data_IF_788424525240
#
_entry.id   IF_788424525240
#
_cell.length_a   1.000
_cell.length_b   1.000
_cell.length_c   1.000
_cell.angle_alpha   90.00
_cell.angle_beta   90.00
_cell.angle_gamma   90.00
#
_symmetry.space_group_name_H-M   'P 1'
#
loop_
_entity.id
_entity.type
_entity.pdbx_description
1 polymer ?
#
# COMPACT_ATOMS: atom_id res chain seq x y z
N UNK A 1 -5.52 15.99 0.82
CA UNK A 1 -6.17 16.79 -0.44
C UNK A 1 -4.98 17.22 -1.25
N UNK A 2 -4.16 18.27 -1.17
CA UNK A 2 -2.92 18.66 -2.07
C UNK A 2 -1.88 17.72 -2.57
N UNK A 3 -1.69 16.77 -2.08
CA UNK A 3 -0.94 15.46 -2.45
C UNK A 3 -1.82 15.04 -3.52
N UNK A 4 -2.63 14.88 -3.71
CA UNK A 4 -3.62 14.41 -4.94
C UNK A 4 -3.67 15.20 -6.06
N UNK A 5 -4.52 16.12 -5.49
CA UNK A 5 -4.52 17.33 -6.38
C UNK A 5 -3.22 17.44 -7.04
N UNK A 6 -2.02 18.00 -6.26
CA UNK A 6 -0.61 18.03 -6.92
C UNK A 6 -0.11 17.07 -8.31
N UNK A 7 -0.37 15.39 -7.83
CA UNK A 7 -0.03 14.48 -8.55
C UNK A 7 -1.19 14.40 -10.39
N UNK A 8 -2.43 14.85 -9.94
CA UNK A 8 -3.69 14.69 -11.01
C UNK A 8 -3.31 15.92 -12.10
N UNK A 9 -2.98 17.01 -11.47
CA UNK A 9 -2.44 18.21 -12.12
C UNK A 9 -1.34 18.07 -13.01
N UNK A 10 -0.50 17.20 -12.12
CA UNK A 10 1.00 17.07 -13.64
C UNK A 10 1.31 15.83 -13.91
N UNK A 11 1.00 15.67 -14.79
CA UNK A 11 1.15 14.34 -15.74
C UNK A 11 2.31 13.18 -15.68
N UNK A 12 3.64 14.22 -15.87
CA UNK A 12 4.82 13.69 -15.66
C UNK A 12 4.89 12.91 -14.00
N UNK A 13 4.44 13.62 -12.78
CA UNK A 13 4.59 13.25 -11.70
C UNK A 13 3.62 12.04 -11.77
N UNK A 14 2.37 11.96 -11.97
CA UNK A 14 1.38 11.16 -11.87
C UNK A 14 2.14 9.84 -13.00
N UNK A 15 2.95 10.07 -13.91
CA UNK A 15 3.22 9.06 -14.79
C UNK A 15 4.37 8.35 -13.49
N UNK A 16 5.20 9.02 -13.40
CA UNK A 16 6.38 8.68 -12.07
C UNK A 16 5.78 7.53 -10.89
N UNK A 17 4.73 8.10 -10.28
CA UNK A 17 3.94 7.64 -9.41
C UNK A 17 3.31 5.93 -9.67
N UNK A 18 2.91 6.41 -10.91
CA UNK A 18 2.40 4.91 -11.50
C UNK A 18 3.21 3.85 -11.89
N UNK A 19 4.22 4.16 -12.13
CA UNK A 19 5.19 3.28 -12.61
C UNK A 19 6.34 3.04 -11.66
N UNK A 20 6.27 3.57 -10.68
CA UNK A 20 7.50 3.31 -9.46
C UNK A 20 6.69 2.74 -8.38
N UNK A 21 5.53 3.63 -7.78
CA UNK A 21 4.79 3.13 -6.63
C UNK A 21 3.32 2.13 -7.02
N UNK A 22 3.25 1.72 -8.41
CA UNK A 22 2.09 0.65 -8.22
C UNK A 22 0.79 1.34 -7.97
N UNK A 23 0.74 2.60 -8.45
CA UNK A 23 -0.99 3.31 -8.29
C UNK A 23 -1.50 4.12 -8.87
N UNK A 24 -2.29 4.02 -9.23
CA UNK A 24 -3.02 5.21 -10.41
C UNK A 24 -3.97 5.46 -9.66
N UNK A 25 -4.01 7.13 -10.10
CA UNK A 25 -5.53 7.50 -9.43
C UNK A 25 -6.38 8.29 -9.89
N UNK A 26 -7.24 7.98 -9.44
CA UNK A 26 -8.89 8.28 -10.16
C UNK A 26 -8.87 10.01 -10.19
N UNK A 27 -9.62 10.51 -11.26
CA UNK A 27 -9.39 11.66 -11.38
C UNK A 27 -10.37 12.88 -10.79
N UNK A 28 -11.59 11.75 -9.24
CA UNK A 28 -11.92 12.28 -8.56
C UNK A 28 -12.28 10.86 -7.27
N UNK A 29 -12.77 11.44 -6.51
CA UNK A 29 -13.06 10.52 -5.44
C UNK A 29 -14.24 9.85 -5.84
N UNK A 30 -14.14 8.89 -5.22
CA UNK A 30 -15.06 7.47 -5.78
C UNK A 30 -16.04 6.91 -4.59
N UNK A 31 -16.86 7.00 -4.99
CA UNK A 31 -17.78 5.61 -3.84
C UNK A 31 -16.52 4.09 -3.62
N UNK A 32 -16.20 3.36 -2.24
CA UNK A 32 -15.46 2.61 -2.45
C UNK A 32 -16.42 1.15 -3.33
N UNK A 33 -15.73 0.36 -3.98
CA UNK A 33 -16.40 -0.46 -4.48
C UNK A 33 -16.88 -1.26 -3.73
N UNK A 34 -18.26 -1.64 -4.10
CA UNK A 34 -19.11 -2.30 -3.26
C UNK A 34 -19.56 -3.82 -3.61
N UNK A 35 -19.45 -4.41 -4.94
CA UNK A 35 -19.90 -5.22 -5.89
C UNK A 35 -20.75 -5.06 -6.24
N UNK A 36 -21.14 -4.04 -6.17
CA UNK A 36 -22.89 -3.93 -6.40
C UNK A 36 -23.51 -4.71 -5.54
N UNK A 37 -23.32 -3.83 -4.11
CA UNK A 37 -23.78 -4.41 -2.85
C UNK A 37 -23.81 -5.19 -2.00
N UNK A 38 -22.83 -6.26 -2.66
CA UNK A 38 -22.18 -7.60 -2.21
C UNK A 38 -21.36 -7.45 -0.82
N UNK A 39 -20.68 -6.31 -0.66
CA UNK A 39 -19.92 -5.70 0.43
C UNK A 39 -20.26 -4.61 1.32
N UNK A 40 -19.97 -4.78 2.69
CA UNK A 40 -20.19 -4.10 3.66
C UNK A 40 -18.92 -3.66 4.73
N UNK A 41 -18.83 -2.36 3.96
CA UNK A 41 -17.82 -1.79 5.19
C UNK A 41 -17.82 -1.32 6.28
N UNK A 42 -16.63 -1.61 7.22
CA UNK A 42 -16.97 -1.48 8.57
C UNK A 42 -17.13 0.37 9.09
N UNK A 43 -16.19 0.69 8.09
CA UNK A 43 -16.18 2.38 7.92
C UNK A 43 -15.77 2.85 6.45
N UNK A 44 -16.97 3.54 6.66
CA UNK A 44 -16.64 4.38 5.27
C UNK A 44 -16.06 5.40 4.65
N UNK A 45 -15.59 5.20 3.31
CA UNK A 45 -14.28 5.06 3.04
C UNK A 45 -14.61 6.40 1.18
N UNK A 46 -13.98 6.94 1.04
CA UNK A 46 -14.00 7.14 -0.67
C UNK A 46 -12.80 6.36 -1.33
N UNK A 47 -12.53 5.71 -2.45
CA UNK A 47 -11.43 5.85 -3.60
C UNK A 47 -10.56 6.88 -3.96
N UNK A 48 -9.84 6.55 -4.31
CA UNK A 48 -8.66 7.41 -4.89
C UNK A 48 -7.46 7.16 -5.83
N UNK A 49 -7.66 5.65 -6.06
CA UNK A 49 -6.76 5.20 -6.61
C UNK A 49 -6.68 3.87 -6.73
N UNK A 50 -6.01 2.67 -8.06
CA UNK A 50 -5.73 1.36 -7.92
C UNK A 50 -4.68 1.33 -8.31
N UNK A 51 -4.56 -0.02 -7.65
CA UNK A 51 -2.87 -0.76 -8.06
C UNK A 51 -2.98 -1.48 -9.45
N UNK A 52 -2.06 -2.11 -9.70
CA UNK A 52 -1.51 -2.94 -11.04
C UNK A 52 -2.93 -4.42 -11.10
N UNK A 53 -3.14 -4.83 -9.81
CA UNK A 53 -3.65 -6.19 -9.64
C UNK A 53 -5.42 -5.42 -9.35
N UNK A 54 -5.59 -4.36 -9.84
CA UNK A 54 -7.30 -4.24 -9.15
C UNK A 54 -7.64 -4.01 -7.80
N UNK A 55 -6.37 -3.73 -6.58
CA UNK A 55 -6.52 -3.58 -5.25
C UNK A 55 -6.84 -2.09 -5.21
N UNK A 56 -7.70 -1.59 -4.26
CA UNK A 56 -8.23 0.00 -4.25
C UNK A 56 -7.93 0.57 -3.17
N UNK A 57 -7.40 1.97 -2.97
CA UNK A 57 -6.79 2.48 -2.02
C UNK A 57 -8.07 3.53 -2.01
N UNK A 58 -8.39 3.34 -0.27
CA UNK A 58 -9.67 3.89 0.10
C UNK A 58 -9.09 5.12 1.32
N UNK A 59 -9.33 6.66 1.48
CA UNK A 59 -9.25 7.93 2.16
C UNK A 59 -11.02 7.08 3.08
N UNK A 60 -10.32 6.71 4.11
CA UNK A 60 -11.19 6.45 5.23
C UNK A 60 -11.71 7.79 5.80
N UNK A 61 -12.84 7.41 6.73
CA UNK A 61 -14.14 8.62 7.24
C UNK A 61 -13.14 8.99 8.44
N UNK A 62 -12.39 8.23 9.23
CA UNK A 62 -11.53 8.69 10.01
C UNK A 62 -10.46 9.11 9.42
N UNK A 63 -9.67 9.49 8.73
CA UNK A 63 -8.67 10.59 8.02
C UNK A 63 -7.35 8.98 7.86
N UNK A 64 -7.68 7.78 7.78
CA UNK A 64 -6.92 6.99 7.70
C UNK A 64 -6.82 6.61 6.32
N UNK A 65 -5.64 5.83 6.07
CA UNK A 65 -6.07 5.32 4.79
C UNK A 65 -6.12 3.60 4.69
N UNK A 66 -7.13 3.41 3.57
CA UNK A 66 -7.77 1.79 3.61
C UNK A 66 -6.99 1.26 2.48
N UNK A 67 -6.81 -0.34 2.58
CA UNK A 67 -6.75 -0.95 0.91
C UNK A 67 -7.46 -1.82 0.68
N UNK A 68 -7.95 -2.22 -0.21
CA UNK A 68 -9.26 -3.32 -0.47
C UNK A 68 -8.19 -4.05 -1.41
N UNK A 69 -7.97 -5.37 -1.05
CA UNK A 69 -6.91 -6.18 -2.17
C UNK A 69 -7.98 -6.70 -3.21
N UNK A 70 -7.89 -7.32 -4.25
CA UNK A 70 -8.56 -7.94 -5.22
C UNK A 70 -9.10 -9.35 -5.32
N UNK A 71 -7.71 -9.97 -4.05
CA UNK A 71 -7.76 -11.23 -3.29
C UNK A 71 -8.55 -11.22 -2.29
N UNK A 72 -9.17 -10.24 -1.39
CA UNK A 72 -10.56 -9.88 -0.69
C UNK A 72 -9.78 -9.61 0.99
N UNK A 73 -8.60 -9.53 1.27
CA UNK A 73 -7.94 -8.81 2.11
C UNK A 73 -8.24 -7.25 2.34
N UNK A 74 -8.60 -6.98 3.68
CA UNK A 74 -8.74 -5.42 3.92
C UNK A 74 -8.15 -5.18 4.70
N UNK A 75 -7.56 -3.44 4.88
CA UNK A 75 -6.95 -3.34 6.14
C UNK A 75 -6.61 -1.99 5.73
N UNK A 76 -6.14 -1.21 7.01
CA UNK A 76 -5.32 -0.29 6.67
C UNK A 76 -3.40 0.02 6.36
N UNK A 77 -3.32 0.75 5.74
CA UNK A 77 -1.71 0.97 5.21
C UNK A 77 -1.35 2.11 5.94
N UNK A 78 -1.64 2.80 5.90
CA UNK A 78 -1.30 4.55 6.40
C UNK A 78 -2.13 5.08 7.30
N UNK A 79 -1.72 6.40 8.41
CA UNK A 79 -2.47 6.93 9.30
C UNK A 79 -3.31 7.88 8.22
N UNK A 80 -2.31 8.49 7.42
CA UNK A 80 -3.06 9.98 6.11
C UNK A 80 -2.36 9.90 4.94
N UNK A 81 -2.66 10.65 4.09
CA UNK A 81 -2.58 10.74 2.53
C UNK A 81 -0.68 10.75 2.88
N UNK A 82 -0.17 11.67 3.59
CA UNK A 82 1.05 11.88 3.59
C UNK A 82 2.12 10.39 3.79
N UNK A 83 1.76 10.29 5.29
CA UNK A 83 2.03 8.72 5.42
C UNK A 83 2.34 7.44 4.28
N UNK A 84 1.03 7.11 3.20
CA UNK A 84 0.90 6.57 2.41
C UNK A 84 1.60 6.96 1.58
N UNK A 85 2.11 8.53 0.84
CA UNK A 85 3.25 8.17 0.18
C UNK A 85 4.29 8.26 0.07
N UNK A 86 4.43 8.43 1.62
CA UNK A 86 5.77 7.91 2.28
C UNK A 86 6.50 6.61 2.17
N UNK A 87 5.20 5.78 2.25
CA UNK A 87 5.16 4.65 2.16
C UNK A 87 5.65 4.04 0.98
N UNK A 88 4.73 4.21 -0.05
CA UNK A 88 4.70 4.29 -1.51
C UNK A 88 6.07 4.15 -2.26
N UNK A 89 6.75 5.51 -1.78
CA UNK A 89 8.09 6.41 -2.11
C UNK A 89 9.36 5.62 -2.06
N UNK A 90 9.25 5.27 -0.12
CA UNK A 90 10.29 4.33 0.23
C UNK A 90 10.46 2.77 -0.28
N UNK A 91 9.30 2.56 -0.08
CA UNK A 91 9.08 0.85 0.27
C UNK A 91 7.61 0.65 -1.06
N UNK A 92 7.76 1.14 -2.21
CA UNK A 92 6.74 0.04 -2.92
C UNK A 92 6.62 -0.81 -3.00
N UNK A 93 7.45 -1.73 -2.64
CA UNK A 93 7.13 -3.44 -2.30
C UNK A 93 6.71 -3.84 -1.20
N UNK A 94 5.98 -2.85 -0.60
CA UNK A 94 5.67 -2.91 1.48
C UNK A 94 4.59 -4.41 1.40
N UNK A 95 4.15 -4.61 0.03
CA UNK A 95 3.12 -5.79 0.09
C UNK A 95 3.79 -7.50 0.09
N UNK A 96 4.99 -7.28 -0.10
CA UNK A 96 6.01 -8.25 0.54
C UNK A 96 5.85 -8.32 1.85
N UNK A 97 5.63 -7.63 2.76
CA UNK A 97 5.79 -7.71 4.55
C UNK A 97 4.49 -7.44 4.40
N UNK A 98 3.40 -8.48 4.27
CA UNK A 98 2.22 -8.62 4.65
C UNK A 98 2.13 -9.66 5.88
N UNK A 99 3.67 -10.29 6.13
CA UNK A 99 3.45 -10.98 7.33
C UNK A 99 3.89 -10.54 8.86
N UNK A 100 2.98 -10.79 9.57
CA UNK A 100 3.05 -10.57 11.07
C UNK A 100 4.41 -10.66 12.03
N UNK A 101 5.00 -11.96 11.52
CA UNK A 101 6.10 -12.91 12.04
C UNK A 101 7.15 -11.60 12.08
N UNK A 102 7.37 -11.44 10.47
CA UNK A 102 9.07 -10.94 9.99
C UNK A 102 9.08 -9.76 11.44
N UNK A 103 8.07 -8.84 12.04
CA UNK A 103 7.78 -7.54 12.76
C UNK A 103 8.81 -7.82 14.01
N UNK A 104 8.18 -9.30 14.62
CA UNK A 104 8.57 -9.87 15.62
C UNK A 104 10.36 -9.17 15.95
N UNK A 105 11.09 -9.57 15.05
CA UNK A 105 12.60 -9.60 15.01
C UNK A 105 13.13 -8.17 13.95
N UNK A 106 13.71 -7.04 14.56
CA UNK A 106 14.44 -6.21 13.61
C UNK A 106 15.36 -6.19 13.22
N UNK A 107 16.14 -7.59 13.23
CA UNK A 107 17.26 -7.71 12.53
C UNK A 107 16.62 -8.66 11.21
N UNK A 108 15.83 -9.77 11.64
CA UNK A 108 15.32 -10.33 10.32
C UNK A 108 14.41 -9.23 9.28
N UNK A 109 13.23 -8.55 9.44
CA UNK A 109 13.15 -7.36 9.20
C UNK A 109 14.10 -6.41 8.46
N UNK A 110 15.27 -6.20 8.78
CA UNK A 110 16.14 -5.17 8.02
C UNK A 110 16.60 -6.08 7.01
N UNK A 111 17.06 -7.03 7.49
CA UNK A 111 17.84 -8.45 6.15
C UNK A 111 16.80 -8.82 5.10
N UNK A 112 15.66 -8.89 5.47
CA UNK A 112 14.34 -9.55 4.40
C UNK A 112 14.03 -8.01 3.60
N UNK A 113 14.09 -7.19 4.02
CA UNK A 113 14.12 -5.52 3.45
C UNK A 113 14.84 -5.23 2.66
N UNK A 114 16.25 -5.39 3.30
CA UNK A 114 16.99 -5.15 2.33
C UNK A 114 17.37 -6.21 0.87
N UNK A 115 16.89 -7.62 1.22
CA UNK A 115 16.71 -8.17 -0.15
C UNK A 115 15.98 -8.02 -1.26
N UNK A 116 14.56 -7.64 -0.36
CA UNK A 116 13.81 -7.41 -1.29
C UNK A 116 13.58 -6.36 -1.97
N UNK A 117 14.17 -4.92 -1.49
CA UNK A 117 14.27 -4.14 -1.78
C UNK A 117 15.89 -3.93 -3.05
N UNK A 118 16.33 -4.66 -3.06
CA UNK A 118 17.74 -5.17 -3.86
C UNK A 118 16.79 -5.85 -5.35
N UNK A 119 16.24 -6.55 -4.94
CA UNK A 119 15.56 -7.62 -5.49
C UNK A 119 14.57 -6.52 -7.11
N UNK A 120 13.91 -6.24 -6.11
CA UNK A 120 12.78 -4.80 -7.17
C UNK A 120 13.82 -3.66 -8.09
N UNK A 121 14.90 -2.86 -7.07
CA UNK A 121 15.72 -2.48 -7.54
C UNK A 121 16.09 -2.56 -9.16
N UNK A 122 16.59 -4.11 -8.89
CA UNK A 122 17.59 -4.54 -10.25
C UNK A 122 16.02 -4.80 -11.28
N UNK A 123 15.17 -5.29 -11.07
CA UNK A 123 14.15 -5.88 -11.81
C UNK A 123 13.63 -4.73 -12.19
N UNK A 124 13.15 -3.30 -11.77
CA UNK A 124 12.77 -2.27 -11.93
C UNK A 124 13.49 -1.61 -13.08
N UNK A 125 14.90 -1.36 -12.75
CA UNK A 125 16.35 -1.05 -13.98
C UNK A 125 16.24 -2.05 -14.84
N UNK A 126 15.75 -3.36 -15.05
CA UNK A 126 15.75 -3.87 -16.24
C UNK A 126 14.74 -3.95 -17.02
N UNK A 127 13.68 -3.23 -16.62
CA UNK A 127 12.47 -3.14 -17.36
C UNK A 127 11.67 -1.77 -17.74
N UNK A 128 11.96 -0.86 -16.75
CA UNK A 128 12.19 1.17 -16.73
C UNK A 128 12.85 1.32 -17.95
N UNK A 129 12.90 2.23 -18.71
CA UNK A 129 13.66 3.36 -19.11
C UNK A 129 13.83 4.10 -17.86
N UNK A 130 13.40 4.46 -16.22
CA UNK A 130 13.95 4.99 -15.44
C UNK A 130 14.82 4.36 -14.17
N UNK A 131 15.54 4.58 -13.91
CA UNK A 131 16.95 4.54 -12.57
C UNK A 131 16.11 4.66 -11.70
N UNK A 132 15.45 3.40 -10.61
CA UNK A 132 15.30 3.22 -9.59
C UNK A 132 15.39 4.42 -8.36
N UNK A 133 16.55 5.04 -8.25
CA UNK A 133 17.05 5.45 -7.29
C UNK A 133 16.74 7.71 -7.84
N UNK A 134 16.87 7.14 -8.96
CA UNK A 134 16.15 8.52 -9.77
C UNK A 134 15.16 9.46 -9.37
N UNK A 135 13.99 8.50 -10.28
CA UNK A 135 12.86 8.63 -9.71
C UNK A 135 12.43 8.07 -8.44
N UNK A 136 12.67 7.81 -7.61
CA UNK A 136 12.58 8.30 -6.24
C UNK A 136 12.97 9.19 -5.99
N UNK A 137 14.05 9.88 -5.86
CA UNK A 137 14.78 10.71 -5.85
C UNK A 137 13.78 11.85 -6.08
N UNK A 138 13.46 12.00 -7.48
CA UNK A 138 12.62 12.71 -8.11
C UNK A 138 10.75 13.28 -7.73
N UNK A 139 10.24 11.90 -7.65
CA UNK A 139 8.93 11.79 -6.62
C UNK A 139 9.21 12.62 -5.49
N UNK A 140 10.18 11.85 -4.41
CA UNK A 140 10.51 12.89 -3.19
C UNK A 140 10.32 14.02 -3.15
N UNK A 141 11.24 14.55 -4.13
CA UNK A 141 11.37 16.21 -3.83
C UNK A 141 10.26 17.11 -4.54
N UNK A 142 9.39 16.17 -5.28
CA UNK A 142 8.06 16.97 -5.87
C UNK A 142 7.04 16.98 -4.74
N UNK A 143 6.81 16.07 -4.19
CA UNK A 143 6.02 15.59 -3.00
C UNK A 143 6.26 16.40 -1.42
N UNK A 144 7.94 16.68 -1.40
CA UNK A 144 8.33 17.37 -0.18
C UNK A 144 8.23 15.91 0.60
N UNK A 145 9.22 14.93 0.17
CA UNK A 145 9.08 14.02 1.22
C UNK A 145 10.82 14.19 1.74
N UNK A 146 10.84 13.46 2.62
CA UNK A 146 12.31 13.09 2.86
C UNK A 146 12.72 11.51 2.88
N UNK A 147 13.73 11.10 1.99
CA UNK A 147 14.58 9.84 1.66
C UNK A 147 14.72 8.73 2.43
N UNK A 148 14.71 7.71 3.00
CA UNK A 148 14.64 7.16 4.00
C UNK A 148 15.45 5.60 3.42
N UNK A 149 16.83 6.05 4.15
CA UNK A 149 18.04 5.09 4.23
C UNK A 149 17.86 4.22 4.70
N UNK A 150 16.32 3.62 5.65
CA UNK A 150 16.52 2.54 7.04
C UNK A 150 15.10 2.31 7.10
N UNK A 151 14.19 1.87 5.41
CA UNK A 151 13.28 1.53 5.61
C UNK A 151 12.85 0.35 6.51
N UNK A 152 13.50 -0.54 7.32
CA UNK A 152 13.05 -1.34 7.80
C UNK A 152 12.28 -0.90 9.50
N UNK A 153 13.14 0.16 10.09
CA UNK A 153 12.60 0.77 11.35
C UNK A 153 12.34 1.77 10.99
N UNK A 154 12.19 3.07 9.71
CA UNK A 154 11.66 4.13 9.76
C UNK A 154 10.07 4.28 8.91
N UNK A 155 9.96 3.22 7.95
CA UNK A 155 8.72 2.76 7.04
C UNK A 155 7.85 1.70 7.66
N UNK A 156 8.57 0.52 7.17
CA UNK A 156 7.90 -0.35 7.59
C UNK A 156 7.30 -0.87 8.96
N UNK A 157 7.92 -0.23 10.05
CA UNK A 157 7.04 -0.07 11.29
C UNK A 157 5.80 0.59 11.52
N UNK A 158 5.84 1.78 10.72
CA UNK A 158 5.16 2.57 10.49
C UNK A 158 3.82 1.90 9.86
N UNK A 159 3.95 1.44 8.77
CA UNK A 159 2.54 0.90 8.16
C UNK A 159 2.50 -0.61 9.04
N UNK A 160 3.37 -1.42 10.03
CA UNK A 160 2.65 -2.85 10.52
C UNK A 160 2.31 -1.52 11.82
N UNK A 161 2.50 -0.53 12.14
CA UNK A 161 1.36 -0.21 13.14
C UNK A 161 -0.06 0.40 12.58
N UNK A 162 -0.27 0.99 11.64
CA UNK A 162 -0.89 1.40 11.01
C UNK A 162 -1.87 0.47 10.52
N UNK A 163 -1.15 -1.44 10.20
CA UNK A 163 -1.86 -1.98 9.77
C UNK A 163 -2.72 -2.90 11.03
N UNK A 164 -2.20 -2.76 12.01
CA UNK A 164 -2.53 -3.45 13.35
C UNK A 164 -3.02 -2.47 14.04
N UNK A 165 -3.25 -1.40 13.86
CA UNK A 165 -4.70 -0.63 14.66
C UNK A 165 -5.88 -1.15 14.71
N UNK A 166 -6.72 -0.51 15.88
CA UNK A 166 -7.54 -1.04 16.31
C UNK A 166 -8.50 0.25 15.93
N UNK A 167 -9.92 0.63 16.30
CA UNK A 167 -10.40 -0.87 15.19
C UNK A 167 -10.00 -0.96 14.07
N UNK A 168 -9.78 -2.44 13.16
CA UNK A 168 -10.03 -2.60 12.51
C UNK A 168 -10.44 -2.24 11.05
N UNK A 169 -10.32 -2.00 9.83
CA UNK A 169 -11.00 -1.41 8.50
C UNK A 169 -10.99 -2.89 7.97
N UNK A 170 -12.10 -3.58 7.70
CA UNK A 170 -12.58 -4.58 7.07
C UNK A 170 -13.73 -4.56 6.50
N UNK A 171 -14.21 -5.53 5.79
CA UNK A 171 -15.43 -5.90 4.75
C UNK A 171 -15.71 -6.80 5.27
N UNK A 172 -17.22 -7.23 4.92
CA UNK A 172 -18.30 -8.49 5.25
C UNK A 172 -18.63 -8.71 3.96
N UNK A 173 -18.84 -9.49 3.14
CA UNK A 173 -18.82 -10.02 2.32
C UNK A 173 -20.06 -10.37 1.78
N UNK A 174 -21.49 -10.68 1.77
CA UNK A 174 -22.99 -11.01 0.99
C UNK A 174 -22.55 -12.57 0.08
N UNK A 175 -22.82 -13.79 1.13
CA UNK A 175 -22.75 -15.26 -0.33
C UNK A 175 -24.25 -15.29 -0.20
N UNK A 176 -24.15 -15.82 -1.79
CA UNK A 176 -25.31 -15.85 -2.28
C UNK A 176 -26.16 -16.93 -1.70
N UNK A 177 -25.76 -17.76 -0.45
CA UNK A 177 -26.40 -18.85 0.70
C UNK A 177 -27.21 -17.85 1.70
N UNK A 178 -26.89 -16.47 2.25
CA UNK A 178 -27.30 -15.49 2.75
C UNK A 178 -25.99 -15.69 4.12
N UNK A 179 -25.22 -16.70 4.14
CA UNK A 179 -24.14 -16.32 4.89
C UNK A 179 -22.97 -15.14 4.96
N UNK A 180 -22.22 -14.86 5.57
CA UNK A 180 -21.29 -13.63 6.18
C UNK A 180 -19.86 -14.16 6.10
N UNK A 181 -19.13 -14.00 5.31
CA UNK A 181 -18.25 -13.89 5.48
C UNK A 181 -17.17 -12.31 5.74
N UNK A 182 -16.38 -12.61 6.68
CA UNK A 182 -15.42 -11.55 6.47
C UNK A 182 -14.36 -11.36 6.23
N UNK A 183 -13.63 -9.65 5.40
CA UNK A 183 -12.58 -10.05 4.88
C UNK A 183 -11.11 -10.61 6.19
N UNK A 184 -10.41 -11.02 5.27
CA UNK A 184 -8.91 -11.66 5.84
C UNK A 184 -8.16 -10.36 6.54
N UNK A 185 -7.68 -10.13 7.03
CA UNK A 185 -6.72 -8.33 7.86
C UNK A 185 -5.16 -8.50 6.63
N UNK A 186 -5.87 -7.51 6.12
CA UNK A 186 -4.27 -7.46 5.15
C UNK A 186 -3.19 -7.70 5.50
N UNK A 187 -2.73 -7.78 6.95
CA UNK A 187 -1.30 -7.98 7.67
C UNK A 187 -1.53 -9.85 8.04
N UNK A 188 -1.73 -10.91 7.25
CA UNK A 188 -2.31 -12.12 7.57
C UNK A 188 -1.16 -13.15 6.91
N UNK A 189 -0.47 -13.18 6.27
CA UNK A 189 -0.30 -13.82 5.34
C UNK A 189 1.28 -14.37 6.25
N UNK A 190 1.34 -15.99 6.13
CA UNK A 190 1.88 -16.74 7.42
C UNK A 190 3.91 -17.11 6.84
N UNK A 191 4.77 -17.22 8.11
CA UNK A 191 6.05 -17.14 7.46
C UNK A 191 6.44 -18.17 6.47
N UNK A 192 5.80 -19.15 6.32
CA UNK A 192 6.59 -20.55 5.30
C UNK A 192 6.23 -20.06 3.98
N UNK A 193 5.11 -19.22 3.83
CA UNK A 193 5.15 -18.85 1.93
C UNK A 193 6.79 -17.93 2.22
N UNK A 194 7.78 -17.37 3.03
CA UNK A 194 9.05 -16.91 3.03
C UNK A 194 10.51 -18.01 3.01
N UNK A 195 9.58 -18.95 3.56
CA UNK A 195 10.84 -20.34 3.76
C UNK A 195 11.98 -20.31 1.85
N UNK A 196 10.48 -20.23 1.17
CA UNK A 196 11.26 -20.24 -0.06
C UNK A 196 12.04 -19.45 -0.85
N UNK A 197 11.80 -18.01 -0.03
CA UNK A 197 12.33 -16.84 -0.77
C UNK A 197 13.54 -16.49 -0.19
N UNK A 198 14.40 -17.00 0.85
CA UNK A 198 15.58 -16.99 1.44
C UNK A 198 16.49 -17.79 0.91
#
# INVERSE_FOLDING_TARGET
MDILEKILNNSELAEKIRIKCDIELYPQLQKQDDMDGQITWNIDGKAFGVDGSGGEFVLLSDGTIGFNSSEGETGRIAENIKELFSLLVNCPCFFDFLMPDIYKDKILLKKYADKIEKQYREEFNDMSEYDWDTIKSEIAKELNFSLDDNIAENTLIKFFEAATREPQYQSTYHEEDGSLTLSEPLISRPMWEWIKKI
#
